data_IF_042000058044
#
_entry.id   IF_042000058044
#
_cell.length_a   1.000
_cell.length_b   1.000
_cell.length_c   1.000
_cell.angle_alpha   90.00
_cell.angle_beta   90.00
_cell.angle_gamma   90.00
#
_symmetry.space_group_name_H-M   'P 1'
#
loop_
_entity.id
_entity.type
_entity.pdbx_description
1 polymer ?
#
# COMPACT_ATOMS: atom_id res chain seq x y z
N UNK A 1 10.46 10.63 15.35
CA UNK A 1 10.24 9.17 15.18
C UNK A 1 9.41 9.03 13.61
N UNK A 2 10.61 8.28 13.09
CA UNK A 2 10.16 8.44 11.49
C UNK A 2 9.26 7.61 10.99
N UNK A 3 8.31 7.78 9.86
CA UNK A 3 6.66 6.66 10.17
C UNK A 3 6.71 6.97 8.30
N UNK A 4 7.04 5.90 7.26
CA UNK A 4 6.51 6.03 6.10
C UNK A 4 5.03 5.85 5.65
N UNK A 5 4.60 5.93 4.54
CA UNK A 5 2.98 5.82 4.68
C UNK A 5 2.88 5.14 3.14
N UNK A 6 2.74 3.97 3.12
CA UNK A 6 2.41 3.52 1.78
C UNK A 6 0.75 3.28 1.07
N UNK A 7 1.23 3.50 -0.03
CA UNK A 7 -0.49 3.22 -0.69
C UNK A 7 -0.47 2.84 -1.92
N UNK A 8 -1.74 1.96 -1.85
CA UNK A 8 -1.85 1.03 -3.06
C UNK A 8 -3.17 1.82 -3.81
N UNK A 9 -2.71 2.27 -5.46
CA UNK A 9 -3.32 3.09 -6.36
C UNK A 9 -3.81 2.70 -7.16
N UNK A 10 -5.36 2.29 -7.78
CA UNK A 10 -5.18 1.73 -9.11
C UNK A 10 -5.42 2.91 -9.73
N UNK A 11 -4.54 2.29 -10.93
CA UNK A 11 -4.04 2.78 -12.55
C UNK A 11 -4.91 1.97 -13.07
N UNK A 12 -4.24 2.79 -14.55
CA UNK A 12 -5.38 2.81 -15.81
C UNK A 12 -4.83 1.32 -16.67
N UNK A 13 -3.21 0.94 -15.97
CA UNK A 13 -3.22 -0.35 -16.60
C UNK A 13 -2.72 -1.22 -15.31
N UNK A 14 -3.36 -1.00 -14.04
CA UNK A 14 -2.95 -2.15 -13.02
C UNK A 14 -2.95 -1.64 -12.00
N UNK A 15 -2.25 -1.40 -10.94
CA UNK A 15 -1.75 -1.21 -9.90
C UNK A 15 -0.62 -0.65 -9.51
N UNK A 16 -0.36 0.09 -8.66
CA UNK A 16 0.90 0.95 -8.38
C UNK A 16 0.78 1.12 -6.76
N UNK A 17 2.09 1.21 -6.08
CA UNK A 17 3.02 1.72 -4.97
C UNK A 17 3.25 2.50 -4.99
N UNK A 18 2.73 3.67 -3.76
CA UNK A 18 3.67 4.88 -4.09
C UNK A 18 3.57 4.64 -1.83
N UNK A 19 5.49 5.30 -1.80
CA UNK A 19 5.67 5.52 -0.50
C UNK A 19 5.41 6.57 -0.27
N UNK A 20 5.00 7.12 0.82
CA UNK A 20 5.59 8.73 0.89
C UNK A 20 5.20 9.61 -0.18
N UNK A 21 4.03 9.70 -0.87
CA UNK A 21 3.85 9.79 -2.19
C UNK A 21 4.76 9.86 -2.93
N UNK A 22 5.69 9.42 -3.38
CA UNK A 22 6.38 8.85 -4.23
C UNK A 22 6.65 7.26 -4.84
N UNK A 23 6.13 6.86 -6.01
CA UNK A 23 5.90 5.90 -6.67
C UNK A 23 7.45 5.25 -6.79
N UNK A 24 7.01 4.30 -6.28
CA UNK A 24 8.48 3.26 -5.92
C UNK A 24 7.93 1.56 -6.68
N UNK A 25 7.29 1.39 -7.22
CA UNK A 25 7.11 0.26 -8.38
C UNK A 25 6.51 0.37 -9.09
N UNK A 26 7.07 -0.39 -10.24
CA UNK A 26 5.97 -0.23 -11.48
C UNK A 26 4.36 -0.74 -11.76
N UNK A 27 3.88 -1.24 -12.77
CA UNK A 27 2.45 -1.56 -12.70
C UNK A 27 2.41 -3.05 -12.33
N UNK A 28 1.13 -3.64 -11.55
CA UNK A 28 1.29 -4.52 -10.81
C UNK A 28 0.10 -5.26 -11.05
N UNK A 29 -0.42 -6.62 -11.64
CA UNK A 29 -1.58 -6.78 -12.40
C UNK A 29 -2.67 -6.98 -11.60
N UNK A 30 -2.62 -6.84 -10.00
CA UNK A 30 -3.81 -6.86 -9.08
C UNK A 30 -3.13 -6.25 -7.98
N UNK A 31 -4.26 -6.22 -7.42
CA UNK A 31 -4.22 -5.55 -5.79
C UNK A 31 -3.49 -6.60 -5.00
N UNK A 32 -3.62 -7.84 -5.03
CA UNK A 32 -2.72 -8.58 -4.07
C UNK A 32 -0.84 -8.58 -4.31
N UNK A 33 -0.76 -8.78 -5.67
CA UNK A 33 0.59 -8.37 -5.98
C UNK A 33 0.71 -7.18 -5.73
N UNK A 34 0.34 -6.05 -5.77
CA UNK A 34 0.92 -4.41 -5.49
C UNK A 34 1.14 -4.77 -3.73
N UNK A 35 0.16 -5.42 -3.00
CA UNK A 35 0.06 -4.77 -1.99
C UNK A 35 1.08 -6.24 -1.61
N UNK A 36 1.83 -7.27 -2.34
CA UNK A 36 2.69 -7.76 -1.58
C UNK A 36 4.19 -7.17 -1.68
N UNK A 37 4.29 -6.46 -2.97
CA UNK A 37 5.48 -5.71 -2.84
C UNK A 37 5.51 -4.80 -2.02
N UNK A 38 4.28 -3.87 -1.74
CA UNK A 38 4.64 -3.04 -0.37
C UNK A 38 4.75 -3.18 0.65
N UNK A 39 4.11 -5.06 1.46
CA UNK A 39 4.54 -5.41 2.28
C UNK A 39 5.82 -6.05 2.46
N UNK A 40 6.52 -5.91 1.39
CA UNK A 40 7.92 -6.56 1.27
C UNK A 40 8.71 -4.99 1.93
N UNK A 41 8.16 -4.16 1.11
CA UNK A 41 9.28 -2.71 1.04
C UNK A 41 9.15 -2.42 2.72
N UNK A 42 7.64 -2.28 3.18
CA UNK A 42 7.81 -2.32 4.48
C UNK A 42 8.15 -2.92 5.38
N UNK A 43 8.16 -4.23 5.18
CA UNK A 43 9.61 -4.99 5.93
C UNK A 43 10.74 -4.34 6.40
N UNK A 44 11.47 -4.06 5.27
CA UNK A 44 12.50 -3.21 5.38
C UNK A 44 12.75 -1.83 6.24
N UNK A 45 11.68 -1.03 6.20
CA UNK A 45 11.22 0.03 6.80
C UNK A 45 11.21 -0.47 8.39
N UNK A 46 10.50 -1.36 8.92
CA UNK A 46 10.41 -2.13 9.95
C UNK A 46 11.84 -2.60 10.51
N UNK A 47 12.27 -2.91 9.80
CA UNK A 47 13.95 -3.36 10.28
C UNK A 47 14.38 -2.13 10.50
N UNK A 48 14.55 -1.16 10.31
CA UNK A 48 14.75 0.18 10.37
C UNK A 48 14.47 0.89 11.38
N UNK A 49 13.42 -0.18 12.08
CA UNK A 49 12.85 0.88 13.28
C UNK A 49 11.79 1.90 12.83
N UNK A 50 11.33 1.98 11.54
CA UNK A 50 10.70 3.10 10.64
C UNK A 50 8.83 2.33 10.89
N UNK A 51 8.01 3.33 11.55
CA UNK A 51 6.65 2.77 11.71
C UNK A 51 6.00 2.86 10.31
N UNK A 52 5.56 1.67 10.13
CA UNK A 52 4.67 1.76 8.40
C UNK A 52 3.09 1.64 8.16
N UNK A 53 2.65 2.46 7.69
CA UNK A 53 1.23 2.21 7.55
C UNK A 53 1.09 2.12 5.96
N UNK A 54 0.03 1.34 5.60
CA UNK A 54 -0.15 1.09 4.57
C UNK A 54 -1.53 1.07 4.35
N UNK A 55 -1.71 1.79 2.77
CA UNK A 55 -2.95 2.23 3.08
C UNK A 55 -3.64 1.34 1.47
N UNK A 56 -4.58 0.46 2.18
CA UNK A 56 -5.38 -0.55 0.49
C UNK A 56 -6.66 0.31 0.41
N UNK A 57 -7.43 0.35 -0.77
CA UNK A 57 -8.48 0.87 -0.92
C UNK A 57 -8.81 -0.77 -1.12
N UNK A 58 -10.62 -0.46 -0.66
CA UNK A 58 -11.31 -1.37 -0.51
C UNK A 58 -11.59 -2.16 -1.83
N UNK A 59 -11.87 -2.79 -2.44
CA UNK A 59 -12.58 -3.80 -3.57
C UNK A 59 -14.24 -3.15 -3.63
N UNK A 60 -14.30 -2.53 -2.84
CA UNK A 60 -15.89 -1.74 -2.30
C UNK A 60 -15.20 0.03 -2.10
N UNK A 61 -15.48 0.18 -2.93
CA UNK A 61 -14.62 1.91 -2.63
C UNK A 61 -15.59 2.49 -1.84
N UNK A 62 -16.84 2.32 -1.97
CA UNK A 62 -17.84 3.77 -1.21
C UNK A 62 -17.81 3.13 0.39
N UNK A 63 -16.75 2.40 0.78
CA UNK A 63 -16.86 1.49 2.11
C UNK A 63 -15.70 1.19 2.54
N UNK A 64 -14.41 1.49 3.04
CA UNK A 64 -13.15 0.45 3.47
C UNK A 64 -13.68 -0.48 4.44
N UNK A 65 -13.07 -1.38 4.10
CA UNK A 65 -13.80 -2.86 4.71
C UNK A 65 -13.28 -3.09 6.14
N UNK A 66 -12.38 -2.31 6.79
CA UNK A 66 -11.72 -2.02 8.21
C UNK A 66 -13.32 -1.40 9.07
N UNK A 67 -13.75 -0.64 7.55
CA UNK A 67 -14.79 0.28 8.51
C UNK A 67 -16.26 -0.74 8.86
N UNK A 68 -16.38 -1.29 8.26
CA UNK A 68 -17.10 -2.77 8.73
C UNK A 68 -16.97 -3.46 9.44
N UNK A 69 -15.75 -3.67 9.72
CA UNK A 69 -15.58 -4.41 10.81
C UNK A 69 -16.25 -4.09 12.18
N UNK A 70 -16.15 -2.63 12.37
CA UNK A 70 -16.47 -2.39 13.66
C UNK A 70 -18.15 -1.54 13.69
#
# INVERSE_FOLDING_TARGET
MARSVFEIVKAPLGWSVFADNVKIAGVYDSRSAALEAAALAASFAVSDGVAVQINVPGENEDRPRWAVAF
#
